data_IF_923348409925
#
_entry.id   IF_923348409925
#
_cell.length_a   1.000
_cell.length_b   1.000
_cell.length_c   1.000
_cell.angle_alpha   90.00
_cell.angle_beta   90.00
_cell.angle_gamma   90.00
#
_symmetry.space_group_name_H-M   'P 1'
#
loop_
_entity.id
_entity.type
_entity.pdbx_description
1 polymer ?
#
# COMPACT_ATOMS: atom_id res chain seq x y z
N UNK A 1 4.65 -1.33 -9.27
CA UNK A 1 4.50 -2.95 -8.44
C UNK A 1 3.45 -2.30 -8.01
N UNK A 2 2.37 -3.84 -7.35
CA UNK A 2 1.28 -3.75 -6.51
C UNK A 2 1.59 -4.35 -5.58
N UNK A 3 1.46 -4.26 -4.19
CA UNK A 3 1.45 -5.04 -2.95
C UNK A 3 0.18 -5.23 -2.21
N UNK A 4 -0.17 -6.00 -1.59
CA UNK A 4 -1.27 -6.50 -0.77
C UNK A 4 -0.92 -6.52 0.66
N UNK A 5 -1.18 -5.79 1.32
CA UNK A 5 -0.80 -6.47 3.10
C UNK A 5 -2.34 -6.97 4.08
N UNK A 6 -2.30 -7.72 3.89
CA UNK A 6 -3.84 -8.84 4.78
C UNK A 6 -3.94 -8.06 6.08
N UNK A 7 -5.44 -7.56 6.47
CA UNK A 7 -4.98 -6.83 8.02
C UNK A 7 -4.90 -5.27 8.08
N UNK A 8 -4.40 -4.46 6.94
CA UNK A 8 -4.55 -3.34 7.15
C UNK A 8 -5.22 -2.07 6.08
N UNK A 9 -5.60 -1.06 6.63
CA UNK A 9 -6.33 -0.31 5.30
C UNK A 9 -5.11 0.24 4.81
N UNK A 10 -5.27 0.38 3.76
CA UNK A 10 -4.31 0.31 2.73
C UNK A 10 -3.74 2.66 3.02
N UNK A 11 -5.25 3.18 2.95
CA UNK A 11 -4.93 4.67 3.55
C UNK A 11 -4.05 4.70 4.77
N UNK A 12 -4.40 4.11 5.59
CA UNK A 12 -3.27 4.49 6.95
C UNK A 12 -1.95 4.30 6.64
N UNK A 13 -1.64 2.73 5.91
CA UNK A 13 -0.18 2.50 5.23
C UNK A 13 0.88 3.80 4.55
N UNK A 14 -0.39 4.16 3.33
CA UNK A 14 -0.23 5.81 2.53
C UNK A 14 0.23 7.12 3.33
N UNK A 15 -0.65 7.14 4.75
CA UNK A 15 -0.25 8.30 5.61
C UNK A 15 0.96 8.12 6.16
N UNK A 16 0.94 6.95 6.52
CA UNK A 16 2.01 6.96 7.43
C UNK A 16 3.75 6.95 6.72
N UNK A 17 3.67 7.02 5.64
CA UNK A 17 4.64 6.53 4.95
C UNK A 17 5.42 8.40 3.84
N UNK A 18 3.39 9.00 3.92
CA UNK A 18 4.12 10.53 3.95
C UNK A 18 4.47 10.90 4.68
N UNK A 19 4.33 10.23 5.86
CA UNK A 19 4.85 11.19 7.11
C UNK A 19 6.25 10.98 7.23
N UNK A 20 6.91 9.85 6.90
CA UNK A 20 8.07 8.91 6.55
C UNK A 20 8.82 9.63 5.12
N UNK A 21 8.25 10.49 4.64
CA UNK A 21 8.59 11.13 3.48
C UNK A 21 8.73 10.16 1.84
N UNK A 22 7.93 9.49 2.15
CA UNK A 22 7.51 8.28 0.91
C UNK A 22 6.32 8.97 -0.14
N UNK A 23 6.40 8.83 -0.80
CA UNK A 23 5.07 8.83 -1.70
C UNK A 23 4.49 7.37 -2.18
N UNK A 24 3.51 6.69 -2.02
CA UNK A 24 2.84 5.62 -2.46
C UNK A 24 1.33 6.13 -2.80
N UNK A 25 0.79 4.96 -3.71
CA UNK A 25 -0.32 5.17 -3.74
C UNK A 25 -1.37 3.90 -3.42
N UNK A 26 -2.70 3.85 -2.54
CA UNK A 26 -3.07 3.22 -2.39
C UNK A 26 -3.60 2.43 -3.70
N UNK A 27 -3.56 1.14 -4.19
CA UNK A 27 -3.94 0.19 -5.57
C UNK A 27 -5.54 0.42 -4.61
N UNK A 28 -6.31 0.71 -3.96
CA UNK A 28 -7.93 0.19 -4.08
C UNK A 28 -8.56 1.13 -4.78
N UNK A 29 -9.10 0.15 -5.98
CA UNK A 29 -10.13 1.30 -6.40
C UNK A 29 -11.57 1.96 -5.44
N UNK A 30 -11.33 1.66 -4.12
CA UNK A 30 -12.15 2.12 -2.97
C UNK A 30 -12.47 3.67 -2.43
N UNK A 31 -12.24 4.57 -3.71
CA UNK A 31 -12.83 6.03 -3.54
C UNK A 31 -14.11 5.91 -2.71
N UNK A 32 -14.17 6.47 -1.98
CA UNK A 32 -15.56 6.70 -1.22
C UNK A 32 -16.89 6.84 -1.38
N UNK A 33 -16.94 6.47 -2.64
CA UNK A 33 -18.35 7.24 -3.36
C UNK A 33 -19.16 5.83 -3.93
N UNK A 34 -18.81 4.82 -4.05
CA UNK A 34 -19.84 3.48 -4.19
C UNK A 34 -18.71 2.41 -3.55
N UNK A 35 -19.24 1.95 -2.66
CA UNK A 35 -19.48 0.82 -1.96
C UNK A 35 -19.75 -0.40 -2.40
N UNK A 36 -18.34 -0.66 -3.88
CA UNK A 36 -18.58 -1.86 -4.72
C UNK A 36 -17.14 -2.37 -4.56
N UNK A 37 -16.70 -3.47 -3.86
CA UNK A 37 -15.68 -3.95 -3.71
C UNK A 37 -15.10 -4.20 -5.49
N UNK A 38 -14.07 -3.80 -5.53
CA UNK A 38 -13.25 -4.49 -7.31
C UNK A 38 -13.57 -5.53 -7.42
N UNK A 39 -14.41 -5.85 -8.33
CA UNK A 39 -14.99 -7.05 -9.46
C UNK A 39 -13.71 -7.56 -9.57
N UNK A 40 -12.89 -7.37 -9.96
CA UNK A 40 -11.60 -8.10 -10.34
C UNK A 40 -10.99 -9.03 -9.58
N UNK A 41 -10.31 -8.03 -8.13
CA UNK A 41 -10.43 -9.05 -6.69
C UNK A 41 -10.79 -9.64 -6.39
N UNK A 42 -12.51 -9.26 -6.22
CA UNK A 42 -13.33 -10.42 -5.49
C UNK A 42 -13.62 -11.59 -6.54
N UNK A 43 -13.35 -11.36 -8.27
CA UNK A 43 -13.67 -12.70 -8.54
C UNK A 43 -12.02 -13.53 -8.94
N UNK A 44 -10.66 -12.52 -8.32
CA UNK A 44 -9.88 -13.86 -7.82
C UNK A 44 -9.85 -13.98 -6.31
N UNK A 45 -10.68 -13.69 -5.51
CA UNK A 45 -10.63 -13.80 -4.39
C UNK A 45 -9.35 -13.60 -3.16
N UNK A 46 -9.07 -12.29 -3.92
CA UNK A 46 -7.90 -11.66 -3.03
C UNK A 46 -8.50 -10.66 -2.63
N UNK A 47 -7.67 -10.48 -1.04
CA UNK A 47 -7.85 -9.51 -0.50
C UNK A 47 -8.56 -8.13 -0.99
N UNK A 48 -9.68 -7.26 -0.58
CA UNK A 48 -9.63 -5.85 -0.99
C UNK A 48 -9.20 -4.96 -0.78
N UNK A 49 -8.66 -5.15 0.75
CA UNK A 49 -7.94 -3.90 1.60
C UNK A 49 -6.49 -4.13 1.79
N UNK A 50 -5.78 -3.17 1.66
CA UNK A 50 -3.97 -3.02 2.47
C UNK A 50 -3.29 -3.09 1.06
N UNK A 51 -4.21 -3.21 -0.31
CA UNK A 51 -3.25 -2.83 -1.81
C UNK A 51 -2.80 -1.58 -1.51
N UNK A 52 -1.59 -1.36 -1.78
CA UNK A 52 -0.45 -0.40 -2.55
C UNK A 52 0.41 -0.62 -3.38
N UNK A 53 0.21 0.40 -4.34
CA UNK A 53 1.06 0.56 -5.62
C UNK A 53 2.07 1.41 -5.67
N UNK A 54 3.15 0.75 -6.03
CA UNK A 54 4.35 1.66 -6.03
C UNK A 54 5.39 1.34 -7.28
N UNK A 55 5.36 2.73 -7.80
CA UNK A 55 5.74 3.09 -9.00
C UNK A 55 7.54 3.42 -8.68
N UNK A 56 8.57 2.82 -9.88
CA UNK A 56 9.78 3.56 -9.91
C UNK A 56 9.79 4.09 -11.22
N UNK A 57 10.97 4.81 -11.37
CA UNK A 57 11.23 5.77 -11.86
C UNK A 57 13.04 5.19 -12.70
N UNK A 58 13.04 5.63 -13.65
CA UNK A 58 14.50 5.12 -14.00
C UNK A 58 16.08 6.22 -13.12
N UNK A 59 15.55 7.11 -12.44
CA UNK A 59 16.64 7.11 -11.40
C UNK A 59 16.52 7.03 -10.04
N UNK A 60 15.52 5.88 -10.09
CA UNK A 60 15.45 5.63 -8.64
C UNK A 60 16.55 4.21 -8.17
N UNK A 61 17.35 5.42 -7.07
CA UNK A 61 18.53 4.35 -7.07
C UNK A 61 18.26 3.24 -6.12
N UNK A 62 19.14 1.88 -5.89
CA UNK A 62 18.85 0.62 -5.12
C UNK A 62 18.50 0.94 -3.91
N UNK A 63 19.40 1.95 -2.62
CA UNK A 63 19.57 2.24 -1.76
C UNK A 63 18.21 2.97 -1.70
N UNK A 64 17.44 3.99 -2.58
CA UNK A 64 16.05 3.91 -1.83
C UNK A 64 14.81 3.07 -2.04
N UNK A 65 14.86 2.35 -2.48
CA UNK A 65 14.50 1.00 -2.85
C UNK A 65 14.32 0.37 -1.34
N UNK A 66 15.87 0.11 -0.95
CA UNK A 66 15.82 -0.89 0.35
C UNK A 66 15.49 0.12 1.41
N UNK A 67 15.30 1.82 1.58
CA UNK A 67 14.89 1.99 2.71
C UNK A 67 13.11 2.42 2.48
N UNK A 68 12.71 2.33 1.72
CA UNK A 68 11.37 2.32 1.17
C UNK A 68 11.02 0.94 2.16
N UNK A 69 11.80 -0.31 1.55
CA UNK A 69 11.24 -1.84 2.03
C UNK A 69 11.18 -1.62 3.47
N UNK A 70 12.33 -1.03 3.94
CA UNK A 70 12.26 -1.10 5.77
C UNK A 70 11.24 -0.18 6.28
N UNK A 71 10.98 0.80 5.44
CA UNK A 71 9.87 1.91 5.77
C UNK A 71 8.47 1.00 6.19
N UNK A 72 8.22 0.66 4.71
CA UNK A 72 7.02 -0.51 4.83
C UNK A 72 6.96 -1.59 5.82
N UNK A 73 7.95 -1.91 5.86
CA UNK A 73 7.93 -3.12 6.84
C UNK A 73 7.71 -2.70 8.36
N UNK A 74 8.34 -1.85 8.63
CA UNK A 74 8.52 -1.06 10.39
C UNK A 74 6.55 -0.54 9.96
N UNK A 75 6.18 0.13 8.98
CA UNK A 75 5.19 0.58 9.56
C UNK A 75 3.54 -0.37 9.02
N UNK A 76 4.15 -1.49 8.54
CA UNK A 76 3.06 -2.63 8.61
C UNK A 76 3.16 -3.28 9.95
N UNK A 77 4.16 -3.40 10.36
CA UNK A 77 4.14 -4.63 11.70
C UNK A 77 3.57 -3.53 12.81
N UNK A 78 3.88 -1.99 13.07
CA UNK A 78 3.40 -1.40 13.57
C UNK A 78 1.43 -1.21 13.73
N UNK A 79 1.17 -0.88 12.47
CA UNK A 79 -0.29 -1.02 11.82
C UNK A 79 -1.12 -2.60 12.17
N UNK A 80 -0.43 -3.50 12.03
CA UNK A 80 -0.75 -4.65 12.58
C UNK A 80 -0.79 -4.89 14.04
N UNK A 81 -0.30 -4.40 15.18
CA UNK A 81 0.20 -4.56 16.90
C UNK A 81 -0.87 -3.92 16.99
N UNK A 82 -1.51 -2.84 16.63
CA UNK A 82 -2.58 -1.92 16.45
C UNK A 82 -4.18 -2.40 16.38
#
# INVERSE_FOLDING_TARGET
>A
MSLIFPGIEADRLVLEMQDLGFVIDSGSACRSADMQPSHVLAAMQLPTSGNIRITFHPETKVDQVKELGEAIQKTVVKLLEN
#
